data_IF_989457656687
#
_entry.id   IF_989457656687
#
_cell.length_a   1.000
_cell.length_b   1.000
_cell.length_c   1.000
_cell.angle_alpha   90.00
_cell.angle_beta   90.00
_cell.angle_gamma   90.00
#
_symmetry.space_group_name_H-M   'P 1'
#
loop_
_entity.id
_entity.type
_entity.pdbx_description
1 polymer ?
#
# COMPACT_ATOMS: atom_id res chain seq x y z
N UNK A 1 21.78 16.41 47.41
CA UNK A 1 20.43 16.99 46.94
C UNK A 1 20.41 15.73 45.61
N UNK A 2 19.39 15.23 46.01
CA UNK A 2 19.13 14.19 45.43
C UNK A 2 18.10 14.47 44.37
N UNK A 3 18.38 15.12 42.94
CA UNK A 3 17.37 15.81 41.75
C UNK A 3 17.00 14.26 41.26
N UNK A 4 15.49 14.17 42.02
CA UNK A 4 14.48 12.79 41.85
C UNK A 4 13.84 13.31 40.27
N UNK A 5 14.13 13.32 39.22
CA UNK A 5 13.15 13.38 37.85
C UNK A 5 12.39 12.59 37.84
N UNK A 6 11.35 13.00 37.96
CA UNK A 6 10.16 11.85 37.80
C UNK A 6 9.91 11.63 36.17
N UNK A 7 10.26 10.36 36.33
CA UNK A 7 10.04 9.14 35.70
C UNK A 7 8.54 9.81 34.58
N UNK A 8 8.65 10.23 33.55
CA UNK A 8 7.48 10.38 32.57
C UNK A 8 7.08 9.46 31.86
N UNK A 9 5.84 8.94 32.41
CA UNK A 9 5.71 7.81 31.35
C UNK A 9 5.63 8.00 30.08
N UNK A 10 6.24 6.82 29.38
CA UNK A 10 6.26 6.90 28.18
C UNK A 10 4.73 6.52 27.36
N UNK A 11 4.85 7.59 26.87
CA UNK A 11 3.35 7.76 26.11
C UNK A 11 3.17 6.51 24.89
N UNK A 12 4.66 5.82 24.65
CA UNK A 12 4.43 5.15 23.59
C UNK A 12 4.28 3.59 24.01
N UNK A 13 3.05 3.33 25.12
CA UNK A 13 2.67 2.35 25.61
C UNK A 13 0.99 2.05 24.95
N UNK A 14 0.58 3.22 24.43
CA UNK A 14 -1.00 3.14 23.88
C UNK A 14 -0.95 3.94 22.46
N UNK A 15 -0.09 3.91 21.96
CA UNK A 15 -0.06 4.02 20.20
C UNK A 15 -0.57 2.91 19.56
N UNK A 16 -1.59 3.23 18.75
CA UNK A 16 -1.96 1.56 17.99
C UNK A 16 -0.76 1.50 17.25
N UNK A 17 -0.59 -0.06 16.79
CA UNK A 17 0.61 -0.86 15.81
C UNK A 17 -0.06 -0.09 14.47
N UNK A 18 1.62 0.03 14.07
CA UNK A 18 1.33 0.38 12.10
C UNK A 18 0.51 -0.13 11.40
N UNK A 19 0.55 -1.37 11.80
CA UNK A 19 -0.87 -2.02 11.05
C UNK A 19 -2.15 -1.44 11.18
N UNK A 20 -2.80 -1.31 12.34
CA UNK A 20 -3.82 -1.08 12.83
C UNK A 20 -3.78 0.55 12.89
N UNK A 21 -3.15 1.60 12.59
CA UNK A 21 -3.05 2.91 12.13
C UNK A 21 -3.00 3.08 10.51
N UNK A 22 -3.15 1.77 9.74
CA UNK A 22 -3.11 1.89 8.40
C UNK A 22 -4.15 1.78 8.03
N UNK A 23 -4.83 0.48 9.01
CA UNK A 23 -6.49 0.28 8.50
C UNK A 23 -7.55 1.17 8.97
N UNK A 24 -7.11 2.08 10.18
CA UNK A 24 -7.89 3.20 10.26
C UNK A 24 -7.80 3.85 8.99
N UNK A 25 -6.86 4.14 8.03
CA UNK A 25 -7.10 5.20 7.15
C UNK A 25 -7.15 4.88 6.28
N UNK A 26 -7.52 3.95 6.23
CA UNK A 26 -8.87 2.97 4.57
C UNK A 26 -10.37 3.35 5.30
N UNK A 27 -10.54 3.23 6.62
CA UNK A 27 -11.74 3.82 6.62
C UNK A 27 -12.35 5.29 6.81
N UNK A 28 -11.53 6.03 6.85
CA UNK A 28 -11.06 7.62 6.66
C UNK A 28 -11.92 8.81 5.54
N UNK A 29 -12.58 8.87 5.47
CA UNK A 29 -13.38 9.79 4.41
C UNK A 29 -12.19 10.94 4.33
N UNK A 30 -12.76 10.91 2.74
CA UNK A 30 -11.39 12.32 2.45
C UNK A 30 -10.13 12.37 2.28
N UNK A 31 -9.11 13.62 1.83
CA UNK A 31 -7.84 13.48 1.55
C UNK A 31 -7.34 13.03 2.98
N UNK A 32 -6.11 12.38 2.38
CA UNK A 32 -5.22 12.30 3.50
C UNK A 32 -4.11 12.59 2.79
N UNK A 33 -3.30 13.64 4.04
CA UNK A 33 -1.88 13.74 3.25
C UNK A 33 -0.76 12.65 3.05
N UNK A 34 -0.17 12.54 2.04
CA UNK A 34 0.80 11.65 1.40
C UNK A 34 2.41 11.46 2.56
N UNK A 35 2.22 12.25 3.34
CA UNK A 35 3.20 11.99 4.14
C UNK A 35 2.73 11.62 5.60
N UNK A 36 1.38 11.24 5.49
CA UNK A 36 0.98 10.80 6.74
C UNK A 36 1.19 9.09 6.34
N UNK A 37 0.70 8.67 4.90
CA UNK A 37 0.93 7.27 4.43
C UNK A 37 1.87 6.84 4.25
N UNK A 38 3.15 7.71 3.62
CA UNK A 38 4.76 7.17 4.00
C UNK A 38 5.54 7.18 5.89
N UNK A 39 4.58 8.09 6.42
CA UNK A 39 5.18 7.40 7.82
C UNK A 39 4.79 6.11 8.29
N UNK A 40 3.44 5.85 8.35
CA UNK A 40 3.19 4.58 8.59
C UNK A 40 3.40 3.65 7.84
N UNK A 41 3.72 3.47 6.53
CA UNK A 41 4.29 2.70 5.65
C UNK A 41 5.59 1.94 5.97
N UNK A 42 6.62 3.15 5.96
CA UNK A 42 7.78 2.92 6.51
C UNK A 42 7.52 2.17 7.77
N UNK A 43 6.92 2.63 9.01
CA UNK A 43 6.65 1.59 10.44
C UNK A 43 6.15 0.10 10.03
N UNK A 44 5.49 -0.27 8.64
CA UNK A 44 5.26 -1.61 8.78
C UNK A 44 6.50 -2.25 8.68
N UNK A 45 6.34 -3.75 8.90
CA UNK A 45 7.01 -4.84 8.59
C UNK A 45 7.04 -5.33 7.03
N UNK A 46 8.29 -5.73 6.80
CA UNK A 46 8.46 -6.09 5.52
C UNK A 46 7.98 -7.18 5.36
N UNK A 47 6.80 -7.70 4.13
CA UNK A 47 6.61 -8.77 4.00
C UNK A 47 7.33 -9.62 3.66
N UNK A 48 7.20 -10.84 3.81
CA UNK A 48 7.94 -11.78 2.50
C UNK A 48 7.29 -12.12 1.13
N UNK A 49 7.97 -12.39 0.33
CA UNK A 49 6.85 -12.76 -1.19
C UNK A 49 6.15 -13.98 -1.15
N UNK A 50 6.34 -15.03 -0.79
CA UNK A 50 5.16 -15.84 -0.31
C UNK A 50 4.33 -15.79 0.71
N UNK A 51 4.23 -14.51 1.23
CA UNK A 51 2.96 -14.02 1.86
C UNK A 51 1.77 -13.32 1.11
N UNK A 52 2.54 -13.00 -0.26
CA UNK A 52 1.67 -12.16 -0.92
C UNK A 52 1.06 -13.02 -1.83
N UNK A 53 0.87 -14.58 -2.08
CA UNK A 53 0.39 -15.66 -3.46
C UNK A 53 -0.97 -15.36 -2.63
N UNK A 54 -1.71 -15.39 -4.08
CA UNK A 54 -3.18 -15.39 -4.05
C UNK A 54 -3.72 -14.13 -4.35
N UNK A 55 -5.20 -13.64 -4.06
CA UNK A 55 -5.84 -12.79 -4.66
C UNK A 55 -6.08 -11.82 -3.69
N UNK A 56 -6.09 -10.76 -3.68
CA UNK A 56 -5.57 -9.22 -3.05
C UNK A 56 -7.00 -8.29 -3.33
N UNK A 57 -7.67 -8.09 -2.37
CA UNK A 57 -8.81 -6.73 -2.73
C UNK A 57 -8.08 -5.19 -2.42
N UNK A 58 -8.16 -4.54 -3.28
CA UNK A 58 -7.78 -2.88 -3.27
C UNK A 58 -8.17 -2.18 -3.06
N UNK A 59 -8.03 -1.13 -2.77
CA UNK A 59 -8.53 0.33 -2.86
C UNK A 59 -8.13 1.50 -2.72
N UNK A 60 -8.36 2.30 -3.22
CA UNK A 60 -7.57 4.07 -3.79
C UNK A 60 -8.04 4.61 -2.27
N UNK A 61 -6.80 5.18 -1.48
CA UNK A 61 -6.73 5.97 -1.25
C UNK A 61 -6.86 7.57 -1.51
N UNK A 62 -7.58 8.52 -1.25
CA UNK A 62 -7.49 9.70 -1.70
C UNK A 62 -6.24 10.51 -0.92
N UNK A 63 -5.37 10.85 -2.14
CA UNK A 63 -4.30 11.25 -1.87
C UNK A 63 -4.19 12.44 -3.03
N UNK A 64 -4.81 12.48 -3.30
CA UNK A 64 -4.46 13.58 -5.08
C UNK A 64 -3.14 13.36 -6.24
N UNK A 65 -3.44 11.73 -5.73
CA UNK A 65 -2.39 11.20 -7.26
C UNK A 65 -2.76 11.16 -8.33
N UNK A 66 -1.83 11.45 -9.31
CA UNK A 66 -2.40 11.53 -11.21
C UNK A 66 -3.14 10.22 -11.33
N UNK A 67 -3.01 9.11 -10.62
CA UNK A 67 -3.66 8.15 -11.07
C UNK A 67 -5.21 7.40 -10.34
N UNK A 68 -5.00 8.24 -9.47
CA UNK A 68 -6.81 7.60 -8.51
C UNK A 68 -7.81 7.48 -9.04
N UNK A 69 -8.01 8.67 -10.03
CA UNK A 69 -9.13 8.43 -11.40
C UNK A 69 -9.14 7.29 -12.08
N UNK A 70 -7.91 7.07 -12.74
CA UNK A 70 -7.63 6.56 -13.49
C UNK A 70 -8.03 4.78 -13.00
N UNK A 71 -7.86 4.63 -12.43
CA UNK A 71 -7.71 3.12 -11.19
C UNK A 71 -9.33 3.38 -11.42
N UNK A 72 -10.13 3.99 -10.39
CA UNK A 72 -11.44 4.41 -10.32
C UNK A 72 -12.44 4.18 -12.13
N UNK A 73 -11.75 4.88 -12.94
CA UNK A 73 -12.37 4.48 -14.32
C UNK A 73 -12.07 3.02 -15.08
N UNK A 74 -11.00 2.43 -14.42
CA UNK A 74 -10.87 1.17 -14.91
C UNK A 74 -11.51 0.32 -14.05
N UNK A 75 -12.08 0.79 -13.05
CA UNK A 75 -12.76 -0.30 -12.29
C UNK A 75 -11.70 -1.13 -11.28
N UNK A 76 -10.10 -0.68 -11.15
CA UNK A 76 -9.69 -1.58 -10.55
C UNK A 76 -9.96 -1.69 -8.94
N UNK A 77 -10.06 -3.23 -8.42
CA UNK A 77 -10.58 -3.45 -7.33
C UNK A 77 -8.77 -4.38 -6.74
N UNK A 78 -8.42 -4.51 -7.14
CA UNK A 78 -6.92 -5.62 -6.58
C UNK A 78 -6.03 -6.08 -7.41
N UNK A 79 -5.18 -7.12 -6.84
CA UNK A 79 -3.98 -7.28 -7.50
C UNK A 79 -4.15 -9.17 -7.47
N UNK A 80 -3.58 -9.60 -8.09
CA UNK A 80 -3.34 -11.37 -7.75
C UNK A 80 -1.57 -11.94 -8.14
N UNK A 81 -1.09 -12.66 -7.30
CA UNK A 81 0.16 -13.07 -7.45
C UNK A 81 -0.37 -13.84 -7.36
N UNK A 82 0.03 -14.96 -8.68
CA UNK A 82 0.13 -16.30 -9.31
C UNK A 82 1.52 -17.16 -8.90
N UNK A 83 2.47 -16.39 -8.62
CA UNK A 83 3.72 -16.30 -8.50
C UNK A 83 4.57 -15.27 -8.18
N UNK A 84 5.99 -15.35 -7.76
CA UNK A 84 6.91 -14.23 -7.61
C UNK A 84 7.29 -13.91 -8.96
N UNK A 85 7.13 -14.23 -10.31
CA UNK A 85 7.71 -14.21 -11.75
C UNK A 85 6.33 -13.65 -12.36
N UNK A 86 4.53 -14.09 -11.79
CA UNK A 86 3.41 -13.99 -12.35
C UNK A 86 2.68 -13.07 -11.36
N UNK A 87 2.71 -11.59 -11.89
CA UNK A 87 2.04 -10.92 -10.76
C UNK A 87 0.75 -9.99 -11.98
N UNK A 88 -0.61 -10.09 -11.55
CA UNK A 88 -1.44 -9.44 -12.00
C UNK A 88 -1.66 -8.28 -11.08
N UNK A 89 -0.61 -6.71 -11.23
CA UNK A 89 -1.08 -5.67 -10.40
C UNK A 89 -2.15 -5.21 -11.00
N UNK A 90 -3.05 -5.41 -12.11
CA UNK A 90 -3.98 -4.02 -11.94
C UNK A 90 -5.53 -5.72 -12.40
N UNK A 91 -5.92 -6.07 -11.63
CA UNK A 91 -7.41 -6.87 -11.79
C UNK A 91 -8.42 -5.77 -11.82
N UNK A 92 -9.51 -6.11 -13.05
CA UNK A 92 -10.75 -5.07 -13.05
C UNK A 92 -11.70 -5.89 -13.36
N UNK A 93 -12.55 -5.24 -12.29
CA UNK A 93 -13.99 -5.80 -12.89
C UNK A 93 -14.53 -5.45 -14.08
N UNK A 94 -14.67 -6.53 -14.43
CA UNK A 94 -15.63 -6.82 -16.12
C UNK A 94 -16.95 -7.65 -15.97
N UNK A 95 -18.18 -7.12 -16.37
CA UNK A 95 -19.04 -7.91 -16.15
C UNK A 95 -19.51 -8.86 -15.12
N UNK A 96 -18.54 -7.92 -13.93
CA UNK A 96 -19.32 -9.03 -12.29
C UNK A 96 -17.97 -10.32 -12.02
N UNK A 97 -17.48 -10.35 -12.97
CA UNK A 97 -15.81 -11.05 -12.87
C UNK A 97 -14.24 -10.35 -13.18
N UNK A 98 -13.67 -11.56 -12.50
CA UNK A 98 -12.44 -10.76 -12.01
C UNK A 98 -11.36 -10.87 -13.25
N UNK A 99 -10.67 -9.91 -14.02
CA UNK A 99 -9.86 -9.86 -14.92
C UNK A 99 -8.74 -9.06 -15.27
N UNK A 100 -8.05 -9.16 -15.66
CA UNK A 100 -6.15 -9.15 -15.49
C UNK A 100 -6.51 -8.14 -16.81
N UNK A 101 -6.18 -6.83 -16.37
CA UNK A 101 -5.64 -5.53 -17.30
C UNK A 101 -4.24 -5.91 -18.09
N UNK A 102 -4.45 -5.85 -18.99
CA UNK A 102 -3.03 -6.42 -19.53
C UNK A 102 -2.79 -4.76 -20.90
N UNK A 103 -3.52 -4.07 -20.88
CA UNK A 103 -3.18 -2.77 -21.93
C UNK A 103 -2.18 -1.95 -20.89
N UNK A 104 -1.24 -2.46 -19.88
CA UNK A 104 -0.30 -1.59 -19.31
C UNK A 104 0.73 -2.82 -19.19
N UNK A 105 0.24 -3.87 -19.35
CA UNK A 105 1.82 -5.41 -19.26
C UNK A 105 1.30 -5.60 -18.14
N UNK A 106 2.28 -6.43 -18.04
CA UNK A 106 2.21 -7.40 -17.03
C UNK A 106 3.60 -7.12 -15.84
N UNK A 107 3.21 -7.32 -15.16
CA UNK A 107 4.81 -7.10 -13.82
C UNK A 107 4.98 -8.68 -13.26
N UNK A 108 6.48 -8.41 -13.00
CA UNK A 108 6.71 -9.41 -12.19
C UNK A 108 7.60 -8.80 -11.00
N UNK A 109 7.81 -9.66 -9.64
CA UNK A 109 8.57 -8.75 -8.81
C UNK A 109 9.73 -8.19 -8.94
N UNK A 110 10.79 -8.88 -9.82
CA UNK A 110 11.65 -8.74 -10.50
C UNK A 110 12.01 -7.12 -10.93
N UNK A 111 10.47 -7.27 -12.16
CA UNK A 111 10.50 -5.99 -12.21
C UNK A 111 10.20 -4.39 -11.74
N UNK A 112 9.75 -4.89 -10.64
CA UNK A 112 9.27 -4.07 -9.56
C UNK A 112 10.08 -3.50 -8.95
N UNK A 113 11.57 -4.50 -8.21
CA UNK A 113 12.59 -4.37 -7.97
C UNK A 113 13.45 -3.50 -8.68
N UNK A 114 13.58 -3.86 -10.19
CA UNK A 114 14.32 -3.22 -11.06
C UNK A 114 13.77 -1.50 -11.12
N UNK A 115 12.32 -1.38 -11.43
CA UNK A 115 12.01 -0.21 -11.41
C UNK A 115 12.26 0.52 -10.49
N UNK A 116 12.35 0.13 -9.00
CA UNK A 116 12.48 1.06 -7.86
C UNK A 116 13.77 1.55 -7.70
N UNK A 117 14.83 0.75 -8.28
CA UNK A 117 16.18 1.33 -8.29
C UNK A 117 16.31 2.74 -9.62
N UNK A 118 15.75 2.10 -10.83
CA UNK A 118 15.62 3.41 -11.47
C UNK A 118 14.99 4.48 -11.42
N UNK A 119 13.81 4.33 -9.95
CA UNK A 119 13.39 5.47 -9.60
C UNK A 119 13.67 6.29 -8.16
N UNK A 120 14.74 6.19 -8.62
CA UNK A 120 15.37 6.89 -6.94
C UNK A 120 15.03 8.63 -7.09
N UNK A 121 14.56 9.01 -7.75
CA UNK A 121 13.82 10.36 -7.81
C UNK A 121 12.67 10.42 -7.90
N UNK A 122 11.78 9.70 -8.16
CA UNK A 122 10.12 9.95 -8.27
C UNK A 122 9.60 8.96 -5.96
N UNK A 123 9.54 9.76 -5.15
CA UNK A 123 9.10 9.07 -3.99
C UNK A 123 7.73 9.03 -4.21
N UNK A 124 6.80 9.32 -5.19
CA UNK A 124 5.30 9.21 -4.58
C UNK A 124 4.48 7.77 -5.56
N UNK A 125 5.46 6.89 -5.71
CA UNK A 125 4.55 5.21 -6.16
C UNK A 125 4.27 4.68 -5.14
N UNK A 126 4.30 4.88 -4.23
CA UNK A 126 4.53 3.64 -3.13
C UNK A 126 2.83 3.50 -2.49
N UNK A 127 2.29 4.63 -2.91
CA UNK A 127 0.83 4.75 -1.71
C UNK A 127 0.27 4.29 -3.09
N UNK A 128 0.52 3.27 -4.25
CA UNK A 128 -0.43 2.95 -5.01
C UNK A 128 -0.69 1.03 -4.56
N UNK A 129 0.03 0.68 -3.51
CA UNK A 129 0.22 -0.87 -2.96
C UNK A 129 -0.22 -0.65 -1.74
N UNK A 130 -1.99 -0.62 -1.41
CA UNK A 130 -2.22 -0.82 -0.31
C UNK A 130 -3.24 -2.32 -0.64
N UNK A 131 -2.42 -3.35 -0.19
CA UNK A 131 -2.92 -4.47 -0.27
C UNK A 131 -3.68 -5.16 1.28
N UNK A 132 -5.02 -5.22 1.03
CA UNK A 132 -5.30 -5.34 2.87
C UNK A 132 -6.04 -6.75 2.59
N UNK A 133 -5.92 -7.95 3.75
CA UNK A 133 -6.49 -9.03 3.37
C UNK A 133 -7.53 -8.39 4.59
#
# INVERSE_FOLDING_TARGET
MDLHFPIVPSFDRFQPSPAKRFIALTKRPGFIGPALIDDIFRSLKPVHPDQLMGEWDGFVLSTSHPFEQELEELNWFGNTFDSIEDVAPLMVAENGERKRFHDWGSASVSKFKEMKERRKSCTHMNTLLSIVT
#
